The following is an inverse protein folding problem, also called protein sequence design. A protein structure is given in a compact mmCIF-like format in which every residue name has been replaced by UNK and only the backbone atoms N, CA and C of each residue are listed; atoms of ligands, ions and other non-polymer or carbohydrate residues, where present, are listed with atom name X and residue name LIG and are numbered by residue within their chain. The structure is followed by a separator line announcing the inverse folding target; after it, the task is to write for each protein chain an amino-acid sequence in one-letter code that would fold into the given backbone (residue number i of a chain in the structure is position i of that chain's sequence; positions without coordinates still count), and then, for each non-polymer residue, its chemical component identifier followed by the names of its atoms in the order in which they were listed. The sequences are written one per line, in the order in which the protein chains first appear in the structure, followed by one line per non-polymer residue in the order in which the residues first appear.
data_IF_239223333722
#
_entry.id   IF_239223333722
#
_cell.length_a   1.000
_cell.length_b   1.000
_cell.length_c   1.000
_cell.angle_alpha   90.00
_cell.angle_beta   90.00
_cell.angle_gamma   90.00
#
_symmetry.space_group_name_H-M   'P 1'
#
loop_
_entity.id
_entity.type
_entity.pdbx_description
1 polymer ?
#
# COMPACT_ATOMS: atom_id res chain seq x y z
N UNK A 1 -32.14 -0.93 9.88
CA UNK A 1 -31.04 0.09 8.87
C UNK A 1 -29.98 -0.20 8.80
N UNK A 2 -29.28 -0.14 7.85
CA UNK A 2 -28.17 -1.01 6.75
C UNK A 2 -26.88 -0.05 7.42
N UNK A 3 -26.05 -0.18 8.16
CA UNK A 3 -24.89 0.63 8.39
C UNK A 3 -24.03 0.74 7.50
N UNK A 4 -24.50 0.23 6.23
CA UNK A 4 -23.39 -0.13 5.25
C UNK A 4 -22.82 1.07 4.56
N UNK A 5 -22.57 2.23 5.11
CA UNK A 5 -22.15 3.79 4.74
C UNK A 5 -20.83 3.81 5.73
N UNK A 6 -21.00 3.29 6.87
CA UNK A 6 -20.30 3.15 8.07
C UNK A 6 -18.94 1.94 8.03
N UNK A 7 -19.75 0.65 7.51
CA UNK A 7 -19.24 -0.12 7.55
C UNK A 7 -18.43 0.23 6.31
N UNK A 8 -18.86 0.59 4.98
CA UNK A 8 -17.36 0.94 3.91
C UNK A 8 -16.79 1.67 3.98
N UNK A 9 -16.97 2.92 5.12
CA UNK A 9 -16.01 3.87 5.42
C UNK A 9 -14.99 3.22 5.79
N UNK A 10 -14.77 2.55 7.29
CA UNK A 10 -14.59 1.88 8.02
C UNK A 10 -13.18 0.86 7.37
N UNK A 11 -13.43 0.18 6.44
CA UNK A 11 -13.36 -0.61 5.00
C UNK A 11 -12.28 -0.33 3.94
N UNK A 12 -12.53 1.40 3.59
CA UNK A 12 -11.77 2.01 3.36
C UNK A 12 -10.96 3.25 4.33
N UNK A 13 -10.94 3.49 5.28
CA UNK A 13 -9.83 3.84 6.33
C UNK A 13 -8.96 2.86 6.32
N UNK A 14 -9.32 1.31 6.88
CA UNK A 14 -8.21 0.32 7.17
C UNK A 14 -7.18 0.07 5.98
N UNK A 15 -8.19 0.12 4.77
CA UNK A 15 -7.40 -0.25 3.59
C UNK A 15 -6.32 0.77 3.28
N UNK A 16 -6.68 1.91 3.43
CA UNK A 16 -5.73 2.88 2.71
C UNK A 16 -5.34 3.14 1.31
N UNK A 17 -5.89 2.50 0.15
CA UNK A 17 -5.82 2.27 -1.26
C UNK A 17 -7.20 2.22 -1.77
N UNK A 18 -7.21 2.80 -3.08
CA UNK A 18 -8.21 1.95 -3.79
C UNK A 18 -9.01 0.67 -3.85
N UNK A 19 -10.34 0.57 -3.71
CA UNK A 19 -10.81 -1.07 -3.18
C UNK A 19 -11.90 -0.77 -4.59
N UNK A 20 -12.11 -1.85 -4.99
CA UNK A 20 -13.00 -2.06 -6.03
C UNK A 20 -14.30 -2.44 -5.42
N UNK A 21 -15.25 -2.03 -6.27
CA UNK A 21 -17.06 -2.24 -5.97
C UNK A 21 -17.02 -3.78 -5.95
N UNK A 22 -16.67 -4.61 -6.59
CA UNK A 22 -16.64 -6.43 -6.55
C UNK A 22 -16.09 -6.55 -5.53
N UNK A 23 -14.88 -5.91 -4.78
CA UNK A 23 -14.11 -6.17 -3.42
C UNK A 23 -15.11 -5.95 -2.26
N UNK A 24 -15.71 -4.73 -2.70
CA UNK A 24 -16.49 -4.15 -1.25
C UNK A 24 -17.86 -4.91 -1.63
N UNK A 25 -18.51 -5.41 -2.41
CA UNK A 25 -19.71 -7.12 -2.08
C UNK A 25 -19.19 -7.38 -1.51
N UNK A 26 -17.67 -8.51 -1.80
CA UNK A 26 -17.56 -9.61 -1.50
C UNK A 26 -17.07 -9.25 0.06
N UNK A 27 -17.13 -8.10 0.73
CA UNK A 27 -16.24 -8.42 1.84
C UNK A 27 -17.67 -8.04 2.89
N UNK A 28 -18.43 -6.83 2.37
CA UNK A 28 -19.68 -6.45 2.87
C UNK A 28 -21.12 -7.18 2.93
N UNK A 29 -21.09 -7.67 1.66
CA UNK A 29 -22.23 -8.68 1.20
C UNK A 29 -23.19 -7.75 0.53
N UNK A 30 -23.98 -8.19 -0.33
CA UNK A 30 -25.44 -7.82 -1.10
C UNK A 30 -25.10 -7.22 -2.03
N UNK A 31 -25.62 -6.41 -3.04
CA UNK A 31 -25.98 -6.36 -4.43
C UNK A 31 -25.24 -5.07 -4.73
N UNK A 32 -24.18 -4.93 -6.36
CA UNK A 32 -23.58 -4.11 -6.35
C UNK A 32 -24.84 -2.35 -6.10
N UNK A 33 -26.11 -3.16 -6.75
CA UNK A 33 -26.92 -1.65 -6.37
C UNK A 33 -26.79 -1.22 -4.80
N UNK A 34 -26.54 -1.86 -3.53
CA UNK A 34 -26.70 -1.48 -2.67
C UNK A 34 -26.01 -0.84 -2.20
N UNK A 35 -24.41 -1.60 -2.31
CA UNK A 35 -23.01 -0.55 -2.11
C UNK A 35 -22.87 0.39 -2.91
N UNK A 36 -23.04 0.53 -3.84
CA UNK A 36 -23.31 2.33 -4.70
C UNK A 36 -23.96 3.38 -3.69
N UNK A 37 -25.22 2.90 -3.57
CA UNK A 37 -25.90 3.49 -2.89
C UNK A 37 -25.71 4.03 -1.63
N UNK A 38 -24.94 3.06 -0.71
CA UNK A 38 -24.08 3.10 0.70
C UNK A 38 -22.86 4.42 0.14
N UNK A 39 -22.22 4.03 -1.06
CA UNK A 39 -21.14 5.14 -1.04
C UNK A 39 -21.66 6.25 -1.45
N UNK A 40 -22.85 6.68 -2.06
CA UNK A 40 -23.82 8.04 -2.24
C UNK A 40 -23.71 8.69 -1.16
N UNK A 41 -24.39 7.65 -0.15
CA UNK A 41 -24.87 7.96 1.53
C UNK A 41 -23.51 8.27 2.23
N UNK A 42 -22.43 7.76 2.20
CA UNK A 42 -21.22 8.06 2.85
C UNK A 42 -20.33 9.31 2.29
N UNK A 43 -20.59 9.34 0.51
CA UNK A 43 -20.22 10.93 0.11
C UNK A 43 -20.93 12.01 0.76
N UNK A 44 -22.37 12.32 1.01
CA UNK A 44 -23.50 12.79 1.63
C UNK A 44 -23.02 13.07 3.20
N UNK A 45 -22.88 12.31 4.13
CA UNK A 45 -22.07 12.10 5.34
C UNK A 45 -20.95 13.06 5.26
N UNK A 46 -19.85 12.58 4.74
CA UNK A 46 -18.51 13.60 4.31
C UNK A 46 -18.46 14.72 3.75
N UNK A 47 -19.91 14.81 3.13
CA UNK A 47 -19.68 16.92 2.67
C UNK A 47 -19.31 17.40 3.99
N UNK A 48 -18.53 18.63 3.28
CA UNK A 48 -18.24 19.77 4.26
C UNK A 48 -16.96 19.08 5.07
N UNK A 49 -16.85 17.80 5.30
CA UNK A 49 -15.59 17.13 6.35
C UNK A 49 -14.43 17.67 5.62
N UNK A 50 -13.44 17.05 6.27
CA UNK A 50 -12.01 16.97 5.60
C UNK A 50 -11.39 16.18 4.83
N UNK A 51 -12.15 15.23 4.40
CA UNK A 51 -12.40 13.65 3.76
C UNK A 51 -13.31 13.54 2.32
N UNK A 52 -13.08 13.04 1.81
CA UNK A 52 -13.81 13.27 0.52
C UNK A 52 -13.74 11.51 -0.43
N UNK A 53 -14.47 10.87 -0.66
CA UNK A 53 -14.47 9.61 -1.75
C UNK A 53 -13.72 10.22 -2.99
N UNK A 54 -12.50 9.45 -3.13
CA UNK A 54 -12.03 9.60 -4.63
C UNK A 54 -12.39 8.79 -5.43
N UNK A 55 -12.91 8.84 -6.75
CA UNK A 55 -13.11 7.36 -7.92
C UNK A 55 -11.95 7.45 -8.98
N UNK A 56 -11.48 6.11 -9.12
CA UNK A 56 -10.89 5.82 -10.62
C UNK A 56 -11.45 4.85 -10.96
N UNK A 57 -11.97 5.11 -11.84
CA UNK A 57 -13.17 4.01 -12.89
C UNK A 57 -13.16 3.42 -11.92
N UNK A 58 -13.75 1.58 -11.65
CA UNK A 58 -14.10 1.23 -10.63
C UNK A 58 -14.11 0.85 -9.29
N UNK A 59 -12.88 1.66 -9.03
CA UNK A 59 -12.36 1.61 -7.72
C UNK A 59 -12.61 2.77 -6.81
N UNK A 60 -12.52 2.92 -5.66
CA UNK A 60 -12.66 4.16 -4.74
C UNK A 60 -12.16 4.06 -3.51
N UNK A 61 -11.49 5.02 -2.52
CA UNK A 61 -10.82 5.24 -1.67
C UNK A 61 -11.05 6.40 -1.04
N UNK A 62 -10.52 6.61 0.31
CA UNK A 62 -10.71 8.27 1.06
C UNK A 62 -9.89 8.43 0.55
N UNK A 63 -9.87 10.01 0.68
CA UNK A 63 -8.85 10.73 0.41
C UNK A 63 -8.94 11.98 1.36
N UNK A 64 -8.12 13.49 1.48
CA UNK A 64 -8.05 14.51 1.99
C UNK A 64 -8.50 15.43 1.08
N UNK A 65 -9.71 16.36 1.52
CA UNK A 65 -9.90 17.32 0.20
C UNK A 65 -9.00 18.42 -0.22
N UNK A 66 -9.17 18.94 -1.17
CA UNK A 66 -7.71 20.01 -1.90
C UNK A 66 -7.74 20.98 -1.10
N UNK A 67 -8.68 21.49 0.18
CA UNK A 67 -8.24 22.42 0.64
C UNK A 67 -7.21 22.46 1.51
N UNK A 68 -7.31 21.12 2.00
CA UNK A 68 -6.44 20.97 3.14
C UNK A 68 -4.62 20.19 2.15
N UNK A 69 -4.41 20.59 1.41
CA UNK A 69 -3.55 20.13 0.12
C UNK A 69 -2.31 20.59 1.23
N UNK A 70 -2.10 22.06 1.52
CA UNK A 70 -1.11 22.69 2.40
C UNK A 70 -0.52 22.04 3.45
N UNK A 71 -1.67 21.30 4.42
CA UNK A 71 -1.35 20.44 5.60
C UNK A 71 -0.54 19.24 5.72
N UNK A 72 -1.29 18.54 3.91
CA UNK A 72 -0.80 17.41 4.07
C UNK A 72 0.62 17.19 3.24
N UNK A 73 0.89 18.52 2.34
CA UNK A 73 2.22 18.73 2.12
C UNK A 73 3.54 19.31 2.87
N UNK A 74 2.95 19.92 3.99
CA UNK A 74 4.15 19.97 5.19
C UNK A 74 4.15 18.19 5.82
N UNK A 75 2.98 18.24 6.53
CA UNK A 75 3.25 16.79 6.56
C UNK A 75 4.29 15.44 5.61
N UNK A 76 3.91 15.23 4.53
CA UNK A 76 4.98 14.59 3.68
C UNK A 76 6.24 15.01 3.63
N UNK A 77 6.55 16.76 3.43
CA UNK A 77 7.86 16.99 3.82
C UNK A 77 8.58 16.68 4.49
N UNK A 78 8.44 16.81 6.26
CA UNK A 78 8.15 16.37 7.23
C UNK A 78 8.66 14.85 7.38
N UNK A 79 7.93 13.83 6.84
CA UNK A 79 8.45 12.54 6.63
C UNK A 79 9.12 12.12 5.89
N UNK A 80 9.36 13.14 4.69
CA UNK A 80 10.51 12.52 3.67
C UNK A 80 11.35 13.32 4.09
N UNK A 81 11.83 14.59 4.78
CA UNK A 81 13.03 14.87 5.33
C UNK A 81 14.04 14.22 6.81
N UNK A 82 13.07 13.45 7.77
CA UNK A 82 13.31 12.66 8.13
C UNK A 82 14.67 11.28 7.92
N UNK A 83 15.43 11.23 8.98
CA UNK A 83 16.29 9.82 7.86
C UNK A 83 15.06 8.55 8.26
N UNK A 84 15.59 7.54 7.32
CA UNK A 84 14.70 6.64 7.01
C UNK A 84 14.97 5.37 8.46
N UNK A 85 13.77 5.25 9.25
CA UNK A 85 13.55 4.56 10.92
C UNK A 85 14.45 3.34 9.78
N UNK A 86 15.16 2.71 11.53
CA UNK A 86 15.53 1.14 11.19
C UNK A 86 14.77 -0.24 10.45
N UNK A 87 13.52 0.37 11.12
CA UNK A 87 11.96 -0.43 10.34
C UNK A 87 12.06 -0.42 9.31
N UNK A 88 11.94 0.87 8.30
CA UNK A 88 12.11 1.28 7.38
C UNK A 88 13.01 0.98 6.53
N UNK A 89 14.65 0.88 6.88
CA UNK A 89 15.49 0.28 6.35
C UNK A 89 15.59 -1.51 6.18
N UNK A 90 14.98 -1.47 6.95
CA UNK A 90 14.67 -3.33 7.18
C UNK A 90 13.74 -3.61 6.07
N UNK A 91 12.49 -3.00 5.89
CA UNK A 91 11.56 -3.61 5.02
C UNK A 91 12.48 -2.72 3.27
N UNK A 92 13.12 -2.01 3.70
CA UNK A 92 13.44 -1.36 1.71
C UNK A 92 14.82 -2.58 1.59
N UNK A 93 15.53 -3.21 2.41
CA UNK A 93 16.35 -4.07 2.07
C UNK A 93 15.93 -5.27 1.61
N UNK A 94 14.23 -6.07 2.49
CA UNK A 94 14.22 -7.17 1.62
C UNK A 94 13.69 -6.77 0.51
N UNK A 95 12.71 -5.79 0.24
CA UNK A 95 12.23 -4.87 -1.19
C UNK A 95 13.72 -5.50 -2.10
N UNK A 96 14.51 -4.93 -1.90
CA UNK A 96 15.61 -4.39 -2.81
C UNK A 96 16.59 -5.78 -3.05
N UNK A 97 16.69 -6.54 -1.95
CA UNK A 97 17.62 -7.86 -2.48
C UNK A 97 16.86 -9.15 -2.75
N UNK A 98 15.51 -9.17 -2.08
CA UNK A 98 14.24 -9.95 -2.34
C UNK A 98 13.61 -9.54 -4.49
N UNK A 99 13.49 -8.80 -4.63
CA UNK A 99 13.26 -7.92 -5.64
C UNK A 99 11.32 -7.68 -5.38
N UNK A 100 10.53 -7.93 -6.81
CA UNK A 100 9.47 -7.81 -6.92
C UNK A 100 8.63 -8.74 -5.65
N UNK A 101 7.76 -8.56 -5.25
CA UNK A 101 7.30 -9.35 -3.88
C UNK A 101 5.45 -8.37 -2.75
N UNK A 102 4.67 -8.85 -2.82
CA UNK A 102 3.82 -8.57 -2.66
C UNK A 102 3.63 -8.45 -1.28
N UNK A 103 3.06 -7.49 -0.40
CA UNK A 103 2.94 -7.33 0.85
C UNK A 103 3.04 -8.59 1.69
N UNK A 104 2.28 -9.27 1.96
CA UNK A 104 2.04 -10.77 2.43
C UNK A 104 3.41 -11.20 2.46
N UNK A 105 4.44 -11.05 1.68
CA UNK A 105 5.46 -12.34 1.93
C UNK A 105 6.40 -11.09 2.48
N UNK A 106 6.34 -9.58 2.43
CA UNK A 106 6.99 -8.70 2.75
C UNK A 106 6.36 -8.73 4.77
N UNK A 107 5.79 -9.17 4.57
CA UNK A 107 5.11 -9.02 6.48
C UNK A 107 5.17 -10.56 7.02
N UNK A 108 5.48 -11.70 6.14
CA UNK A 108 6.28 -12.87 6.46
C UNK A 108 7.79 -12.64 6.97
N UNK A 109 8.37 -12.20 5.68
CA UNK A 109 9.76 -11.95 6.09
C UNK A 109 10.17 -10.97 7.40
N UNK A 110 9.03 -9.78 7.16
CA UNK A 110 9.76 -8.96 8.44
C UNK A 110 8.80 -9.35 10.14
N UNK A 111 8.08 -10.53 10.05
CA UNK A 111 7.16 -11.01 11.18
C UNK A 111 6.53 -9.59 11.63
N UNK A 112 6.27 -8.40 10.65
CA UNK A 112 5.23 -7.73 11.78
C UNK A 112 4.57 -7.22 10.40
N UNK A 113 3.54 -6.21 10.48
CA UNK A 113 2.63 -5.55 9.57
C UNK A 113 3.91 -4.42 9.14
N UNK A 114 3.66 -4.32 7.32
CA UNK A 114 4.65 -3.10 7.04
C UNK A 114 3.59 -2.55 6.16
N UNK A 115 2.14 -1.95 6.57
CA UNK A 115 1.61 -1.45 5.64
C UNK A 115 2.17 0.27 5.66
N UNK A 116 2.29 0.75 6.81
CA UNK A 116 3.00 1.54 7.07
C UNK A 116 3.92 2.43 6.74
N UNK A 117 5.03 1.49 6.92
CA UNK A 117 6.46 1.34 6.62
C UNK A 117 6.20 1.54 4.69
N UNK A 118 5.40 0.95 4.35
CA UNK A 118 5.67 0.78 2.68
C UNK A 118 5.04 2.27 1.84
N UNK A 119 3.71 2.53 2.91
CA UNK A 119 3.13 4.05 2.47
C UNK A 119 4.57 5.06 2.69
N UNK A 120 5.00 4.90 3.99
CA UNK A 120 6.44 5.76 3.90
C UNK A 120 7.32 5.62 2.81
N UNK A 121 7.76 4.68 2.03
CA UNK A 121 8.82 4.31 1.64
C UNK A 121 8.37 4.71 0.13
N UNK A 122 7.21 4.90 -0.32
CA UNK A 122 5.98 5.39 -1.65
C UNK A 122 6.38 6.60 -1.26
N UNK A 123 6.15 7.29 -0.67
CA UNK A 123 5.95 8.83 -0.32
C UNK A 123 7.19 9.45 -0.63
N UNK A 124 8.16 8.63 -0.05
CA UNK A 124 9.86 8.95 -0.42
C UNK A 124 10.03 8.76 -1.70
N UNK A 125 9.48 7.81 -2.34
CA UNK A 125 9.79 7.46 -3.72
C UNK A 125 10.92 6.50 -3.47
N UNK A 126 11.25 5.97 -2.22
CA UNK A 126 12.09 4.45 -2.88
C UNK A 126 11.91 3.58 -3.14
N UNK A 127 10.72 3.19 -3.40
CA UNK A 127 9.94 2.10 -3.70
C UNK A 127 8.81 2.63 -4.78
N UNK A 128 8.61 1.43 -5.42
CA UNK A 128 7.23 1.34 -6.74
C UNK A 128 6.10 0.89 -6.07
N UNK A 129 5.13 0.50 -6.60
CA UNK A 129 4.21 -0.57 -6.37
C UNK A 129 3.54 -0.73 -7.83
N UNK A 130 3.13 -2.42 -8.08
CA UNK A 130 2.57 -2.85 -9.35
C UNK A 130 1.33 -3.63 -9.25
N UNK A 131 0.07 -3.71 -9.92
CA UNK A 131 -0.74 -4.81 -9.99
C UNK A 131 0.18 -6.02 -10.10
N UNK A 132 0.09 -6.36 -9.24
CA UNK A 132 0.38 -8.16 -8.75
C UNK A 132 -0.20 -9.16 -10.02
N UNK A 133 0.88 -9.54 -11.34
CA UNK A 133 0.01 -10.44 -12.37
C UNK A 133 -0.63 -11.88 -12.03
N UNK A 134 -0.10 -12.24 -10.32
CA UNK A 134 -0.98 -13.52 -9.97
C UNK A 134 -2.24 -13.00 -9.35
N UNK A 135 -2.68 -12.34 -8.75
CA UNK A 135 -3.78 -11.61 -8.55
C UNK A 135 -4.21 -10.09 -8.47
N UNK A 136 -4.62 -9.41 -9.75
CA UNK A 136 -4.88 -8.46 -9.82
C UNK A 136 -5.56 -7.39 -9.12
N UNK A 137 -6.21 -8.09 -7.72
CA UNK A 137 -6.63 -7.24 -6.32
C UNK A 137 -5.41 -6.47 -5.30
N UNK A 138 -4.13 -6.74 -5.89
CA UNK A 138 -3.37 -7.25 -5.03
C UNK A 138 -1.80 -6.30 -5.42
N UNK A 139 -1.11 -5.56 -4.99
CA UNK A 139 0.21 -5.30 -5.44
C UNK A 139 1.50 -6.06 -4.86
N UNK A 140 2.36 -5.57 -6.01
CA UNK A 140 3.83 -5.95 -5.55
C UNK A 140 4.54 -4.84 -5.16
N UNK A 141 5.39 -4.71 -4.87
CA UNK A 141 6.78 -3.68 -4.29
C UNK A 141 7.99 -3.98 -4.63
N UNK A 142 8.43 -3.02 -5.35
CA UNK A 142 9.84 -2.97 -6.01
C UNK A 142 10.84 -1.88 -5.63
N UNK A 143 12.17 -1.92 -5.31
CA UNK A 143 12.42 -0.50 -5.59
C UNK A 143 12.76 -0.10 -6.56
N UNK A 144 12.34 1.34 -6.65
CA UNK A 144 12.48 2.59 -7.42
C UNK A 144 13.99 2.96 -8.16
N UNK A 145 13.84 3.87 -9.55
CA UNK A 145 14.95 4.08 -9.83
C UNK A 145 15.93 5.27 -9.03
N UNK A 146 14.66 5.77 -8.23
CA UNK A 146 15.49 6.64 -7.40
C UNK A 146 16.48 6.54 -6.24
N UNK A 147 15.83 5.25 -5.77
CA UNK A 147 16.39 4.05 -4.33
C UNK A 147 17.78 4.09 -5.32
N UNK A 148 18.01 3.33 -6.65
CA UNK A 148 19.50 3.50 -6.99
C UNK A 148 20.16 4.79 -6.74
N UNK A 149 19.96 5.90 -7.83
CA UNK A 149 20.38 6.76 -7.57
C UNK A 149 20.36 7.39 -6.27
N UNK A 150 20.03 7.26 -5.24
CA UNK A 150 20.28 7.32 -3.76
C UNK A 150 21.51 6.61 -3.38
N UNK A 151 21.55 5.39 -3.20
CA UNK A 151 22.84 4.71 -3.21
C UNK A 151 23.98 4.31 -4.57
N UNK A 152 23.58 5.56 -5.48
CA UNK A 152 24.30 5.84 -6.53
C UNK A 152 25.34 4.23 -6.95
N UNK A 153 24.33 3.60 -7.45
CA UNK A 153 24.11 2.51 -8.27
C UNK A 153 23.73 2.42 -9.29
N UNK A 154 24.51 1.77 -10.29
CA UNK A 154 23.78 1.43 -12.04
C UNK A 154 23.03 0.40 -11.79
N UNK A 155 22.85 -0.51 -11.17
CA UNK A 155 22.06 -1.93 -11.27
C UNK A 155 21.72 -2.58 -9.35
N UNK A 156 20.59 -2.94 -9.36
CA UNK A 156 20.35 -3.51 -8.01
C UNK A 156 21.61 -4.70 -7.64
N UNK A 157 22.29 -5.38 -8.11
CA UNK A 157 22.82 -6.69 -8.51
C UNK A 157 24.27 -5.58 -8.08
N UNK A 158 24.63 -4.97 -7.78
CA UNK A 158 25.70 -3.88 -7.04
C UNK A 158 25.89 -3.70 -5.92
N UNK A 159 24.04 -4.02 -5.29
CA UNK A 159 23.78 -4.34 -3.68
C UNK A 159 25.16 -5.14 -3.20
N UNK A 160 25.54 -4.97 -1.97
CA UNK A 160 26.27 -5.34 -1.19
C UNK A 160 26.01 -6.69 -0.80
N UNK A 161 26.88 -8.31 -1.03
CA UNK A 161 25.99 -9.85 -1.21
C UNK A 161 24.87 -10.33 -1.53
N UNK A 162 24.74 -8.99 -2.50
CA UNK A 162 23.15 -9.46 -3.46
C UNK A 162 22.60 -10.68 -4.08
N UNK A 163 23.82 -11.25 -4.13
CA UNK A 163 23.16 -13.16 -4.53
C UNK A 163 23.01 -14.05 -3.56
N UNK A 164 23.88 -13.55 -2.23
CA UNK A 164 23.39 -14.44 -1.08
C UNK A 164 22.17 -14.17 -0.34
N UNK A 165 21.92 -12.80 -0.15
CA UNK A 165 20.70 -12.46 0.28
C UNK A 165 19.70 -12.83 -0.75
N UNK A 166 19.62 -12.31 -1.87
CA UNK A 166 18.37 -12.91 -2.59
C UNK A 166 18.46 -14.17 -2.54
N UNK A 167 19.12 -15.29 -2.99
CA UNK A 167 19.02 -16.94 -2.40
C UNK A 167 18.56 -17.27 -1.24
N UNK A 168 18.81 -16.48 -0.01
CA UNK A 168 18.39 -16.88 1.51
C UNK A 168 17.28 -16.39 1.41
N UNK A 169 16.48 -15.14 1.03
CA UNK A 169 15.28 -14.83 0.70
C UNK A 169 14.01 -15.67 -0.44
N UNK A 170 14.75 -16.40 -1.08
CA UNK A 170 13.99 -17.01 -1.56
C UNK A 170 13.94 -18.28 -1.28
N UNK A 171 14.78 -19.13 -0.60
CA UNK A 171 14.26 -20.23 0.03
C UNK A 171 13.78 -20.39 1.68
N UNK A 172 13.78 -18.71 2.21
CA UNK A 172 13.10 -18.70 3.72
C UNK A 172 11.36 -18.37 2.99
N UNK A 173 11.24 -17.86 1.78
CA UNK A 173 9.86 -18.26 1.10
C UNK A 173 9.26 -19.19 0.61
N UNK A 174 9.83 -20.26 0.14
CA UNK A 174 9.50 -21.32 -0.35
C UNK A 174 9.16 -22.46 0.57
N UNK A 175 9.83 -22.13 2.42
CA UNK A 175 9.87 -22.62 3.53
C UNK A 175 8.51 -22.51 4.22
N UNK A 176 8.15 -21.17 3.52
CA UNK A 176 6.38 -20.84 4.01
C UNK A 176 4.96 -21.38 3.84
N UNK A 177 5.04 -21.68 5.25
CA UNK A 177 3.50 -22.50 5.04
C UNK A 177 2.72 -22.17 4.28
N UNK A 178 2.01 -23.14 3.68
CA UNK A 178 1.20 -23.13 2.71
C UNK A 178 -0.11 -22.68 3.83
N UNK A 179 -0.88 -21.31 3.35
CA UNK A 179 -2.13 -21.42 4.34
C UNK A 179 -3.13 -22.18 3.59
N UNK A 180 -3.86 -22.52 4.94
CA UNK A 180 -5.15 -23.26 4.77
C UNK A 180 -6.12 -22.70 4.36
#
# INVERSE_FOLDING_TARGET
MDNLDKRIEAVLFIHGEPVSLERLVKILGGTQTKIQDALNALDKRLAGGALTLVWHKDTVQLATRPAFAKDAQVLIKEEVSNDISRAASETLAVIAYKGSLPRSEIDYIRGVNSSYILRNLLIRGLIERRTNPKDSRTYIYQVSVDFLKFLGLSRIEELPEYAEFAKKFGEFLIAKPKEN
#
